data_IF_189721059329
#
_entry.id   IF_189721059329
#
_cell.length_a   1.000
_cell.length_b   1.000
_cell.length_c   1.000
_cell.angle_alpha   90.00
_cell.angle_beta   90.00
_cell.angle_gamma   90.00
#
_symmetry.space_group_name_H-M   'P 1'
#
loop_
_entity.id
_entity.type
_entity.pdbx_description
1 polymer ?
#
# COMPACT_ATOMS: atom_id res chain seq x y z
N UNK A 1 10.86 9.37 -16.14
CA UNK A 1 9.48 9.69 -15.05
C UNK A 1 10.61 11.44 -14.48
N UNK A 2 12.44 11.61 -14.21
CA UNK A 2 12.82 12.47 -13.99
C UNK A 2 12.63 13.35 -15.30
N UNK A 3 12.89 13.12 -16.18
CA UNK A 3 12.89 14.24 -17.45
C UNK A 3 11.49 14.80 -17.73
N UNK A 4 10.47 14.06 -17.24
CA UNK A 4 9.02 14.16 -17.23
C UNK A 4 8.58 15.11 -15.81
N UNK A 5 8.86 15.40 -14.92
CA UNK A 5 8.60 15.95 -13.48
C UNK A 5 9.46 17.31 -13.79
N UNK A 6 10.94 17.63 -14.79
CA UNK A 6 11.16 18.59 -15.17
C UNK A 6 10.41 19.38 -16.28
N UNK A 7 9.84 18.45 -17.03
CA UNK A 7 8.82 19.37 -18.23
C UNK A 7 7.43 19.77 -17.53
N UNK A 8 7.00 18.93 -16.55
CA UNK A 8 5.58 19.33 -15.95
C UNK A 8 5.56 20.60 -14.69
N UNK A 9 7.15 20.49 -14.06
CA UNK A 9 7.08 21.62 -13.32
C UNK A 9 7.30 22.94 -13.85
N UNK A 10 7.77 22.88 -15.30
CA UNK A 10 7.45 24.21 -15.80
C UNK A 10 5.83 25.40 -16.23
N UNK A 11 4.94 24.47 -15.76
CA UNK A 11 3.50 24.82 -16.12
C UNK A 11 3.07 24.54 -14.98
N UNK A 12 3.15 24.16 -13.89
CA UNK A 12 3.00 24.07 -12.53
C UNK A 12 3.12 25.23 -11.16
N UNK A 13 2.74 25.84 -11.10
CA UNK A 13 2.47 27.13 -10.00
C UNK A 13 2.22 26.76 -8.73
N UNK A 14 1.60 25.16 -8.46
CA UNK A 14 0.69 25.56 -7.20
C UNK A 14 1.69 24.74 -5.73
N UNK A 15 1.15 24.89 -4.78
CA UNK A 15 1.75 24.31 -3.83
C UNK A 15 1.92 22.89 -3.81
N UNK A 16 2.71 22.03 -3.84
CA UNK A 16 2.89 20.66 -3.49
C UNK A 16 2.80 20.22 -1.86
N UNK A 17 1.87 19.59 -1.71
CA UNK A 17 1.73 19.19 -0.32
C UNK A 17 2.30 17.98 0.08
N UNK A 18 1.74 16.71 -0.73
CA UNK A 18 1.94 15.40 -0.75
C UNK A 18 2.74 14.79 -1.90
N UNK A 19 3.65 14.11 -1.65
CA UNK A 19 4.19 12.98 -2.61
C UNK A 19 4.04 12.02 -2.34
N UNK A 20 3.67 10.72 -3.43
CA UNK A 20 3.18 9.85 -3.29
C UNK A 20 3.74 8.68 -3.90
N UNK A 21 4.52 7.99 -3.95
CA UNK A 21 5.02 6.54 -4.53
C UNK A 21 3.92 5.81 -4.62
N UNK A 22 3.48 5.55 -5.87
CA UNK A 22 2.70 4.65 -5.94
C UNK A 22 2.77 3.69 -7.46
N UNK A 23 1.58 3.15 -7.49
CA UNK A 23 1.56 1.76 -8.58
C UNK A 23 3.15 0.81 -8.91
N UNK A 24 2.76 -0.62 -9.59
CA UNK A 24 3.92 -1.27 -9.67
C UNK A 24 4.08 -1.64 -8.09
N UNK A 25 5.56 -1.85 -7.49
CA UNK A 25 5.81 -2.23 -6.59
C UNK A 25 7.00 -0.95 -5.80
N UNK A 26 6.76 0.09 -5.42
CA UNK A 26 7.83 1.33 -5.20
C UNK A 26 8.79 0.88 -4.26
N UNK A 27 8.49 -0.02 -3.40
CA UNK A 27 9.28 -0.38 -2.25
C UNK A 27 10.16 -1.29 -2.78
N UNK A 28 10.35 -1.92 -3.70
CA UNK A 28 11.42 -2.06 -4.42
C UNK A 28 12.58 -1.06 -5.11
N UNK A 29 12.29 -0.01 -5.29
CA UNK A 29 13.11 0.65 -5.74
C UNK A 29 14.34 1.18 -4.21
N UNK A 30 15.45 1.32 -4.74
CA UNK A 30 16.19 1.66 -3.92
C UNK A 30 16.69 3.08 -3.41
N UNK A 31 16.74 3.15 -1.87
CA UNK A 31 16.60 4.84 -1.13
C UNK A 31 17.07 5.73 -1.99
N UNK A 32 18.24 5.40 -2.80
CA UNK A 32 19.04 6.10 -3.26
C UNK A 32 17.92 6.94 -4.46
N UNK A 33 17.71 6.42 -5.35
CA UNK A 33 16.36 6.70 -6.46
C UNK A 33 15.22 7.45 -5.91
N UNK A 34 14.53 7.25 -4.66
CA UNK A 34 13.44 7.54 -3.93
C UNK A 34 13.85 9.01 -3.76
N UNK A 35 15.35 9.10 -2.89
CA UNK A 35 15.52 10.92 -2.22
C UNK A 35 15.65 11.20 -3.38
N UNK A 36 16.20 10.68 -4.66
CA UNK A 36 16.52 11.09 -5.97
C UNK A 36 15.66 11.91 -6.58
N UNK A 37 14.28 11.33 -6.59
CA UNK A 37 12.96 11.67 -7.49
C UNK A 37 12.13 13.09 -6.07
N UNK A 38 12.48 12.80 -5.04
CA UNK A 38 11.87 13.75 -3.71
C UNK A 38 12.66 15.34 -4.11
N UNK A 39 14.28 14.85 -3.95
CA UNK A 39 14.99 15.81 -4.39
C UNK A 39 14.43 17.25 -5.47
N UNK A 40 14.96 16.59 -6.46
CA UNK A 40 14.27 16.45 -8.12
C UNK A 40 12.61 17.67 -7.88
N UNK A 41 11.85 17.01 -6.92
CA UNK A 41 10.28 17.90 -7.24
C UNK A 41 10.89 18.54 -5.79
N UNK A 42 11.26 18.42 -5.10
CA UNK A 42 11.30 19.52 -4.36
C UNK A 42 12.31 20.94 -4.50
N UNK A 43 13.17 20.79 -5.70
CA UNK A 43 13.80 21.47 -6.26
C UNK A 43 13.04 22.48 -7.49
N UNK A 44 12.09 21.71 -7.74
CA UNK A 44 11.49 22.33 -8.93
C UNK A 44 10.00 22.75 -8.71
N UNK A 45 9.56 22.06 -7.73
CA UNK A 45 7.97 23.00 -7.33
C UNK A 45 7.49 23.63 -6.13
N UNK A 46 7.05 24.33 -6.08
CA UNK A 46 6.77 25.03 -5.16
C UNK A 46 6.22 23.80 -3.75
N UNK A 47 7.06 23.47 -2.97
CA UNK A 47 6.65 22.66 -1.62
C UNK A 47 6.27 23.18 -0.48
N UNK A 48 5.42 22.80 0.22
CA UNK A 48 5.05 22.58 1.78
C UNK A 48 6.12 22.13 2.48
N UNK A 49 6.23 23.22 3.95
CA UNK A 49 7.82 22.31 4.98
C UNK A 49 7.72 21.15 5.43
N UNK A 50 6.28 20.84 5.60
CA UNK A 50 5.79 19.62 6.33
C UNK A 50 5.27 18.40 5.19
N UNK A 51 6.08 18.23 4.18
CA UNK A 51 5.01 17.39 3.12
C UNK A 51 5.45 16.46 3.21
N UNK A 52 3.62 15.33 3.13
CA UNK A 52 3.71 14.42 3.42
C UNK A 52 4.11 13.19 2.10
N UNK A 53 5.23 12.04 2.57
CA UNK A 53 5.57 11.64 1.54
C UNK A 53 5.43 10.09 1.85
N UNK A 54 4.46 9.86 0.88
CA UNK A 54 4.13 8.38 1.01
C UNK A 54 4.65 7.49 0.42
N UNK A 55 5.05 6.22 0.36
CA UNK A 55 5.61 4.88 0.08
C UNK A 55 4.47 4.26 -0.01
N UNK A 56 4.37 3.15 -1.57
CA UNK A 56 3.24 2.14 -1.60
C UNK A 56 4.21 0.64 -0.89
N UNK A 57 3.99 -0.29 -0.25
CA UNK A 57 5.05 -1.34 -0.09
C UNK A 57 4.21 -2.54 0.06
N UNK A 58 4.35 -3.77 -0.52
CA UNK A 58 4.12 -4.72 0.45
C UNK A 58 4.69 -5.22 1.57
N UNK A 59 3.94 -6.01 2.15
CA UNK A 59 4.50 -7.15 3.73
C UNK A 59 6.04 -7.72 3.77
N UNK A 60 6.15 -8.41 2.28
CA UNK A 60 7.21 -8.54 2.09
C UNK A 60 8.46 -7.97 1.91
N UNK A 61 8.53 -7.01 1.20
CA UNK A 61 9.22 -5.98 1.05
C UNK A 61 9.66 -5.65 2.35
N UNK A 62 8.45 -5.63 3.21
CA UNK A 62 9.10 -4.12 4.69
C UNK A 62 10.07 -5.18 5.44
N UNK A 63 11.31 -5.58 5.22
CA UNK A 63 12.36 -6.21 6.33
C UNK A 63 12.63 -5.46 7.19
N UNK A 64 13.13 -6.03 8.35
CA UNK A 64 13.81 -4.29 9.11
C UNK A 64 14.91 -3.57 8.83
N UNK A 65 15.30 -4.19 8.01
CA UNK A 65 16.62 -3.69 7.14
C UNK A 65 16.07 -2.43 6.14
N UNK A 66 15.22 -2.84 5.14
CA UNK A 66 14.29 -1.92 4.62
C UNK A 66 13.60 -0.83 5.32
N UNK A 67 13.13 -1.06 6.24
CA UNK A 67 12.15 -0.40 7.51
C UNK A 67 13.43 0.80 8.32
N UNK A 68 14.12 0.16 8.31
CA UNK A 68 15.29 1.13 9.14
C UNK A 68 16.26 2.26 8.16
N UNK A 69 16.27 1.68 6.29
CA UNK A 69 16.53 2.56 5.32
C UNK A 69 15.77 3.74 5.09
N UNK A 70 14.46 3.36 4.96
CA UNK A 70 13.59 4.25 4.46
C UNK A 70 13.14 5.26 5.66
N UNK A 71 13.38 4.82 7.28
CA UNK A 71 13.00 5.78 8.21
C UNK A 71 14.42 6.65 8.10
N UNK A 72 15.49 6.75 7.67
CA UNK A 72 16.78 7.51 7.18
C UNK A 72 16.44 8.47 5.77
N UNK A 73 15.34 8.33 5.20
CA UNK A 73 14.69 8.83 3.84
C UNK A 73 13.83 10.13 4.66
N UNK A 74 13.85 10.63 3.14
CA UNK A 74 11.94 11.69 3.36
C UNK A 74 10.99 10.91 3.46
N UNK A 75 10.92 9.21 2.98
CA UNK A 75 9.25 8.99 3.51
C UNK A 75 9.03 9.34 4.72
N UNK A 76 8.19 10.00 5.41
CA UNK A 76 7.24 10.20 6.12
C UNK A 76 6.20 9.25 6.76
N UNK A 77 5.52 8.10 5.79
CA UNK A 77 4.69 8.05 5.86
C UNK A 77 4.23 6.29 4.62
N UNK A 78 3.84 5.51 4.92
CA UNK A 78 3.56 4.18 4.88
C UNK A 78 2.08 3.79 4.32
N UNK A 79 2.13 3.35 3.20
CA UNK A 79 0.88 2.35 2.65
C UNK A 79 0.88 0.70 2.56
N UNK A 80 0.79 0.07 3.16
CA UNK A 80 0.99 -0.92 3.94
C UNK A 80 0.40 -1.84 2.72
N UNK A 81 0.05 -2.75 1.21
CA UNK A 81 -0.97 -3.63 1.32
C UNK A 81 -0.93 -5.20 1.50
N UNK A 82 -1.82 -5.13 3.10
CA UNK A 82 -2.27 -5.76 3.76
C UNK A 82 -2.97 -6.96 3.22
N UNK A 83 -4.38 -6.19 2.58
CA UNK A 83 -5.49 -6.75 1.73
C UNK A 83 -6.23 -8.01 2.59
N UNK A 84 -5.71 -8.85 3.47
CA UNK A 84 -6.61 -9.36 4.43
C UNK A 84 -5.81 -9.91 5.59
N UNK A 85 -6.05 -10.27 7.13
CA UNK A 85 -6.01 -10.71 8.11
C UNK A 85 -6.29 -12.49 7.87
N UNK A 86 -6.74 -12.65 6.38
CA UNK A 86 -7.44 -14.19 6.68
C UNK A 86 -6.65 -14.85 5.53
N UNK A 87 -5.94 -15.81 5.86
CA UNK A 87 -5.31 -16.28 5.30
C UNK A 87 -5.77 -16.95 3.85
N UNK A 88 -7.14 -17.67 4.11
CA UNK A 88 -8.00 -18.35 2.63
C UNK A 88 -8.16 -17.08 1.64
N UNK A 89 -8.30 -16.02 2.36
CA UNK A 89 -8.45 -14.77 1.47
C UNK A 89 -6.97 -14.39 0.97
N UNK A 90 -6.57 -14.01 1.18
CA UNK A 90 -4.93 -14.00 1.06
C UNK A 90 -4.16 -14.63 -0.30
N UNK A 91 -4.94 -16.53 -0.11
CA UNK A 91 -4.37 -17.16 -0.82
C UNK A 91 -5.11 -16.91 -2.27
N UNK A 92 -6.00 -16.50 -2.09
CA UNK A 92 -7.32 -16.22 -3.46
C UNK A 92 -6.50 -14.70 -3.91
N UNK A 93 -6.32 -14.39 -3.32
CA UNK A 93 -5.12 -12.81 -4.23
C UNK A 93 -4.36 -13.11 -4.39
N UNK A 94 -3.51 -14.67 -4.23
CA UNK A 94 -2.27 -14.75 -4.60
C UNK A 94 -1.28 -14.46 -3.95
N UNK A 95 -1.37 -13.68 -2.95
CA UNK A 95 -0.68 -13.14 -1.82
C UNK A 95 0.59 -14.19 -0.96
N UNK A 96 1.65 -13.82 -1.48
CA UNK A 96 3.26 -14.30 -0.56
C UNK A 96 3.07 -14.52 0.91
N UNK A 97 2.53 -13.50 1.66
CA UNK A 97 2.56 -13.25 2.61
C UNK A 97 1.48 -13.69 3.46
N UNK A 98 1.04 -14.14 4.63
CA UNK A 98 -0.21 -14.58 5.27
C UNK A 98 -0.49 -13.66 6.63
N UNK A 99 -1.47 -14.26 7.16
CA UNK A 99 -1.95 -13.12 8.58
C UNK A 99 -0.59 -12.86 9.22
N UNK A 100 -0.14 -13.97 9.64
CA UNK A 100 1.18 -13.51 10.74
C UNK A 100 2.13 -12.55 10.08
N UNK A 101 2.19 -12.63 9.45
CA UNK A 101 3.69 -11.86 8.31
C UNK A 101 2.98 -10.58 8.08
N UNK A 102 1.53 -10.26 7.85
CA UNK A 102 0.75 -9.10 8.17
C UNK A 102 1.45 -8.34 9.28
N UNK A 103 0.39 -9.12 10.17
CA UNK A 103 1.34 -8.78 11.46
C UNK A 103 2.26 -8.01 12.33
N UNK A 104 3.26 -9.48 11.76
CA UNK A 104 4.49 -8.80 12.09
C UNK A 104 5.05 -7.41 11.51
N UNK A 105 4.26 -7.39 9.98
CA UNK A 105 4.75 -6.47 9.19
C UNK A 105 4.57 -5.02 10.02
N UNK A 106 3.32 -4.85 10.45
CA UNK A 106 2.27 -3.64 11.22
C UNK A 106 3.28 -3.41 12.35
N UNK A 107 3.59 -4.14 13.04
CA UNK A 107 4.46 -4.31 14.18
C UNK A 107 5.61 -3.59 13.98
N UNK A 108 6.68 -4.35 13.16
CA UNK A 108 8.04 -3.64 12.79
C UNK A 108 7.51 -2.52 12.32
N UNK A 109 6.76 -1.87 11.41
CA UNK A 109 6.77 -0.90 10.78
C UNK A 109 6.41 0.32 11.37
N UNK A 110 5.38 0.31 12.90
CA UNK A 110 5.37 0.92 14.11
C UNK A 110 6.60 1.52 14.67
N UNK A 111 7.70 0.89 14.30
CA UNK A 111 9.13 1.31 15.24
C UNK A 111 10.18 2.24 14.55
N UNK A 112 9.26 2.24 13.53
CA UNK A 112 10.33 3.18 12.60
C UNK A 112 8.71 4.69 11.80
N UNK A 113 7.78 4.30 11.86
CA UNK A 113 6.90 5.40 11.02
C UNK A 113 5.27 5.45 12.48
N UNK A 114 4.85 6.65 12.33
CA UNK A 114 3.92 7.15 13.27
C UNK A 114 2.40 6.92 12.72
N UNK A 115 3.12 7.05 10.74
CA UNK A 115 1.99 7.44 9.88
C UNK A 115 2.28 6.32 9.11
N UNK A 116 0.67 5.35 9.36
CA UNK A 116 1.00 4.04 8.64
C UNK A 116 -0.54 4.36 7.94
N UNK A 117 -0.99 3.48 6.92
CA UNK A 117 -2.08 3.50 6.11
C UNK A 117 -1.96 1.53 6.04
N UNK A 118 -2.93 1.27 5.89
CA UNK A 118 -2.96 0.05 5.50
C UNK A 118 -4.11 -0.37 4.57
N UNK A 119 -4.13 -0.90 3.26
CA UNK A 119 -5.00 -1.42 2.35
C UNK A 119 -5.76 -2.99 2.61
N UNK A 120 -6.91 -2.99 2.78
CA UNK A 120 -7.76 -4.36 3.22
C UNK A 120 -9.00 -4.26 1.93
N UNK A 121 -9.01 -5.32 1.82
CA UNK A 121 -10.02 -5.74 0.16
C UNK A 121 -11.23 -6.56 1.23
N UNK A 122 -13.00 -6.12 0.74
CA UNK A 122 -13.54 -7.08 1.08
C UNK A 122 -14.17 -7.63 -0.21
N UNK A 123 -15.30 -8.26 0.07
CA UNK A 123 -16.35 -8.38 -1.24
C UNK A 123 -15.54 -9.91 -2.06
N UNK A 124 -14.57 -10.39 -0.59
CA UNK A 124 -13.88 -11.97 -1.05
C UNK A 124 -14.59 -12.80 -1.92
N UNK A 125 -14.74 -14.19 -2.38
CA UNK A 125 -15.23 -15.26 -2.70
C UNK A 125 -15.05 -15.57 -1.86
N UNK A 126 -16.37 -16.08 -0.98
CA UNK A 126 -16.66 -16.94 0.09
C UNK A 126 -16.29 -16.42 1.30
N UNK A 127 -15.65 -15.32 1.94
CA UNK A 127 -16.12 -14.49 2.61
C UNK A 127 -17.81 -14.27 3.46
N UNK A 128 -17.46 -13.77 4.02
CA UNK A 128 -18.52 -13.14 4.83
C UNK A 128 -18.27 -11.72 6.01
N UNK A 129 -19.53 -10.90 6.38
CA UNK A 129 -19.41 -10.35 7.43
C UNK A 129 -18.73 -10.59 8.50
N UNK A 130 -18.83 -11.57 9.19
CA UNK A 130 -17.78 -11.93 10.22
C UNK A 130 -16.25 -12.00 9.88
N UNK A 131 -16.04 -12.20 8.92
CA UNK A 131 -14.42 -12.07 8.11
C UNK A 131 -14.10 -10.93 8.00
N UNK A 132 -15.07 -9.82 7.46
CA UNK A 132 -14.62 -8.67 7.44
C UNK A 132 -14.52 -7.72 8.68
N UNK A 133 -15.21 -7.43 9.68
CA UNK A 133 -15.43 -7.35 10.84
C UNK A 133 -14.04 -7.54 11.62
N UNK A 134 -13.77 -9.14 11.38
CA UNK A 134 -12.93 -9.69 11.91
C UNK A 134 -11.48 -8.95 11.52
N UNK A 135 -11.52 -8.42 10.37
CA UNK A 135 -9.91 -7.87 9.46
C UNK A 135 -10.21 -6.66 9.89
N UNK A 136 -11.59 -5.75 9.83
CA UNK A 136 -11.07 -4.29 10.67
C UNK A 136 -10.89 -4.65 11.82
N UNK A 137 -11.42 -5.32 13.36
CA UNK A 137 -11.19 -5.03 14.46
C UNK A 137 -9.58 -5.68 14.66
N UNK A 138 -8.84 -6.42 14.35
CA UNK A 138 -7.31 -6.74 13.66
C UNK A 138 -6.90 -5.29 13.59
N UNK A 139 -6.96 -4.61 12.44
CA UNK A 139 -6.14 -3.41 11.96
C UNK A 139 -6.48 -2.31 13.15
N UNK A 140 -8.05 -2.03 13.42
CA UNK A 140 -8.01 -0.93 14.77
C UNK A 140 -7.23 -1.59 15.97
N UNK A 141 -7.17 -3.05 16.02
CA UNK A 141 -6.14 -3.12 17.34
C UNK A 141 -4.75 -2.92 17.49
N UNK A 142 -4.15 -2.74 16.17
CA UNK A 142 -2.81 -2.13 16.01
C UNK A 142 -2.93 -0.62 15.91
N UNK A 143 -3.93 0.21 16.27
CA UNK A 143 -4.02 1.21 16.34
C UNK A 143 -3.38 2.33 15.19
N UNK A 144 -3.75 2.15 13.81
CA UNK A 144 -3.45 2.39 12.56
C UNK A 144 -4.14 3.76 11.93
N UNK A 145 -3.45 4.78 11.59
CA UNK A 145 -3.74 5.98 11.59
C UNK A 145 -4.87 6.25 10.19
N UNK A 146 -4.93 4.98 9.39
CA UNK A 146 -6.19 5.16 8.22
C UNK A 146 -6.10 3.65 7.65
N UNK A 147 -7.15 3.41 6.82
CA UNK A 147 -7.37 2.11 6.66
C UNK A 147 -8.16 2.50 4.98
N UNK A 148 -7.27 2.20 4.08
CA UNK A 148 -7.80 2.48 2.99
C UNK A 148 -9.00 0.72 2.23
N UNK A 149 -9.93 0.81 2.60
CA UNK A 149 -10.91 -0.36 2.20
C UNK A 149 -11.46 -0.40 0.38
N UNK A 150 -11.52 -1.68 0.03
CA UNK A 150 -12.06 -1.80 -1.77
C UNK A 150 -12.85 -2.80 -1.90
N UNK A 151 -13.32 -2.58 -2.41
CA UNK A 151 -14.49 -3.66 -2.73
C UNK A 151 -13.32 -4.61 -3.66
N UNK A 152 -13.58 -6.05 -3.95
CA UNK A 152 -13.00 -6.75 -4.83
C UNK A 152 -13.94 -6.17 -6.34
N UNK A 153 -13.00 -6.16 -7.18
CA UNK A 153 -13.51 -5.68 -8.84
C UNK A 153 -12.63 -7.00 -9.65
N UNK A 154 -13.55 -7.54 -10.29
CA UNK A 154 -12.86 -8.46 -11.35
C UNK A 154 -12.82 -8.03 -12.27
N UNK A 155 -11.57 -8.09 -12.63
CA UNK A 155 -11.06 -7.68 -14.01
C UNK A 155 -11.20 -8.82 -15.29
N UNK A 156 -11.40 -8.20 -16.59
CA UNK A 156 -11.53 -9.24 -17.45
C UNK A 156 -9.98 -9.65 -17.71
N UNK A 157 -9.82 -10.86 -18.05
CA UNK A 157 -9.21 -11.74 -18.47
C UNK A 157 -8.12 -12.18 -17.35
N UNK A 158 -8.70 -12.02 -16.43
CA UNK A 158 -7.79 -12.84 -15.17
C UNK A 158 -8.20 -13.94 -14.71
N UNK A 159 -7.31 -14.56 -13.79
CA UNK A 159 -7.62 -16.08 -13.34
C UNK A 159 -8.59 -16.34 -12.51
N UNK A 160 -9.01 -15.05 -11.67
CA UNK A 160 -10.17 -15.04 -10.88
C UNK A 160 -11.58 -14.81 -11.83
N UNK A 161 -11.29 -14.22 -12.95
CA UNK A 161 -12.09 -14.61 -13.67
C UNK A 161 -12.75 -14.80 -14.63
N UNK A 162 -11.86 -16.46 -14.82
CA UNK A 162 -12.05 -17.56 -15.20
C UNK A 162 -12.44 -18.36 -14.51
N UNK A 163 -12.05 -18.77 -12.86
CA UNK A 163 -12.77 -19.66 -11.81
C UNK A 163 -14.15 -19.12 -11.84
N UNK A 164 -14.24 -17.86 -11.73
CA UNK A 164 -15.95 -17.67 -11.50
C UNK A 164 -16.91 -17.93 -12.95
N UNK A 165 -16.11 -17.80 -13.82
CA UNK A 165 -17.06 -18.62 -15.55
C UNK A 165 -16.93 -20.22 -15.52
N UNK A 166 -16.01 -20.70 -14.73
CA UNK A 166 -15.64 -22.32 -14.39
C UNK A 166 -16.92 -22.66 -13.09
N UNK A 167 -17.91 -21.70 -12.78
CA UNK A 167 -18.54 -22.27 -11.27
C UNK A 167 -17.47 -22.83 -10.00
N UNK A 168 -16.05 -22.76 -9.93
CA UNK A 168 -15.18 -22.66 -9.32
C UNK A 168 -15.12 -22.21 -7.95
N UNK A 169 -15.43 -20.96 -8.05
CA UNK A 169 -15.61 -19.51 -7.16
C UNK A 169 -16.86 -19.31 -7.73
N UNK A 170 -18.16 -18.55 -6.25
CA UNK A 170 -18.46 -17.70 -5.99
C UNK A 170 -18.57 -16.69 -5.60
N UNK A 171 -18.82 -15.42 -6.71
CA UNK A 171 -18.92 -13.80 -5.57
C UNK A 171 -19.97 -13.98 -4.58
N UNK A 172 -19.65 -13.38 -3.66
CA UNK A 172 -20.96 -13.00 -2.86
C UNK A 172 -22.23 -12.26 -3.23
N UNK A 173 -22.84 -12.31 -3.27
CA UNK A 173 -24.20 -11.72 -3.88
C UNK A 173 -24.40 -10.36 -2.91
N UNK A 174 -24.88 -9.42 -3.93
CA UNK A 174 -24.81 -8.04 -2.73
C UNK A 174 -26.27 -7.79 -2.05
#
# INVERSE_FOLDING_TARGET
MLREIEIKSKNYNELIETIYFGGGTPSLLEINEINSFIDLICKNFNTKLDLEITLEANPDDLTNKKLKELSKSKINRLSIGIQSFNDKELKIMNRVHNSLDSKKCIERSKKYFNNISIDLMYGMPNSNLATWENNLDIAISYDINHISAYALTVEPKTVLESYIKKGLINLIDE
#
